data_IF_966088432206
#
_entry.id   IF_966088432206
#
_cell.length_a   1.000
_cell.length_b   1.000
_cell.length_c   1.000
_cell.angle_alpha   90.00
_cell.angle_beta   90.00
_cell.angle_gamma   90.00
#
_symmetry.space_group_name_H-M   'P 1'
#
loop_
_entity.id
_entity.type
_entity.pdbx_description
1 polymer ?
#
# COMPACT_ATOMS: atom_id res chain seq x y z
N UNK A 1 12.83 72.43 4.54
CA UNK A 1 12.08 71.73 5.22
C UNK A 1 12.37 70.74 5.33
N UNK A 2 12.71 69.44 6.29
CA UNK A 2 13.08 68.00 5.85
C UNK A 2 11.43 67.24 6.72
N UNK A 3 10.80 66.92 5.27
CA UNK A 3 9.60 65.94 6.19
C UNK A 3 10.09 64.67 6.90
N UNK A 4 9.92 64.61 7.99
CA UNK A 4 10.13 63.22 8.92
C UNK A 4 9.73 62.16 8.63
N UNK A 5 10.59 60.78 7.55
CA UNK A 5 9.99 59.74 6.62
C UNK A 5 9.52 58.87 7.87
N UNK A 6 9.73 59.23 9.00
CA UNK A 6 9.16 58.29 10.45
C UNK A 6 8.20 57.75 10.70
N UNK A 7 6.98 58.51 10.32
CA UNK A 7 5.88 58.30 9.83
C UNK A 7 5.02 56.83 9.20
N UNK A 8 5.67 56.93 8.48
CA UNK A 8 5.41 55.57 7.41
C UNK A 8 5.81 54.27 7.79
N UNK A 9 7.35 53.86 8.49
CA UNK A 9 7.63 53.01 8.76
C UNK A 9 7.17 52.31 10.20
N UNK A 10 6.87 52.53 11.00
CA UNK A 10 6.19 52.52 12.22
C UNK A 10 4.73 51.53 12.10
N UNK A 11 4.39 51.92 10.95
CA UNK A 11 2.85 51.29 10.43
C UNK A 11 3.05 49.77 9.98
N UNK A 12 4.23 49.50 9.40
CA UNK A 12 4.49 47.58 8.97
C UNK A 12 4.93 46.90 10.04
N UNK A 13 4.70 47.12 11.44
CA UNK A 13 4.47 46.54 12.20
C UNK A 13 3.61 46.16 13.18
N UNK A 14 2.54 45.28 12.44
CA UNK A 14 1.20 44.47 12.50
C UNK A 14 0.47 43.73 11.58
N UNK A 15 1.52 43.32 10.28
CA UNK A 15 0.40 42.57 9.51
C UNK A 15 1.67 41.23 10.26
N UNK A 16 1.30 40.41 11.05
CA UNK A 16 1.71 39.00 11.22
C UNK A 16 0.98 38.57 9.84
N UNK A 17 1.92 37.67 9.65
CA UNK A 17 1.42 37.12 8.34
C UNK A 17 0.68 35.92 8.81
N UNK A 18 -0.74 35.42 8.52
CA UNK A 18 -1.37 34.41 8.62
C UNK A 18 -0.64 33.26 7.95
N UNK A 19 0.82 32.96 8.08
CA UNK A 19 1.17 31.84 7.66
C UNK A 19 1.23 30.77 8.86
N UNK A 20 -0.23 30.49 9.53
CA UNK A 20 -0.35 29.48 10.34
C UNK A 20 -1.30 28.41 9.32
N UNK A 21 -0.84 28.72 8.35
CA UNK A 21 -0.46 26.72 7.66
C UNK A 21 1.21 26.83 8.61
N UNK A 22 1.27 26.39 9.41
CA UNK A 22 2.07 24.99 10.10
C UNK A 22 2.22 24.39 9.07
N UNK A 23 2.56 23.87 8.25
CA UNK A 23 2.98 22.78 7.71
C UNK A 23 3.57 21.59 9.37
N UNK A 24 1.81 21.43 9.70
CA UNK A 24 2.19 20.61 10.48
C UNK A 24 2.96 19.69 9.53
N UNK A 25 4.02 19.15 9.52
CA UNK A 25 4.98 17.93 9.68
C UNK A 25 3.75 16.64 10.21
N UNK A 26 2.95 16.06 9.18
CA UNK A 26 2.36 14.85 10.16
C UNK A 26 3.26 13.99 10.26
N UNK A 27 3.80 14.03 11.32
CA UNK A 27 4.46 13.16 11.49
C UNK A 27 3.08 12.15 12.34
N UNK A 28 2.55 11.29 11.45
CA UNK A 28 1.54 10.06 11.87
C UNK A 28 1.35 9.73 13.63
N UNK A 29 1.02 11.03 14.29
CA UNK A 29 1.09 10.79 15.95
C UNK A 29 0.25 10.03 16.21
N UNK A 30 -0.70 8.84 15.13
CA UNK A 30 -1.35 7.89 15.83
C UNK A 30 0.29 6.48 15.54
N UNK A 31 1.18 6.46 14.76
CA UNK A 31 1.83 5.73 14.49
C UNK A 31 3.54 5.70 15.76
N UNK A 32 3.47 7.32 16.40
CA UNK A 32 4.48 6.94 17.15
C UNK A 32 3.59 6.75 19.18
N UNK A 33 2.55 6.82 18.99
CA UNK A 33 1.55 6.28 20.23
C UNK A 33 1.89 4.99 20.66
N UNK A 34 1.89 3.82 19.84
CA UNK A 34 1.93 2.37 20.08
C UNK A 34 3.03 2.14 19.77
N UNK A 35 4.27 2.91 19.61
CA UNK A 35 5.70 2.31 19.97
C UNK A 35 6.54 2.04 21.61
N UNK A 36 5.51 2.28 22.85
CA UNK A 36 6.08 2.75 23.55
C UNK A 36 6.00 0.83 24.23
N UNK A 37 7.21 0.65 24.40
CA UNK A 37 8.17 0.28 25.78
C UNK A 37 8.00 -1.30 25.93
N UNK A 38 9.33 -1.82 25.97
CA UNK A 38 9.70 -3.44 26.56
C UNK A 38 9.60 -4.57 25.54
N UNK A 39 9.83 -4.47 24.51
CA UNK A 39 10.84 -5.72 23.63
C UNK A 39 12.02 -5.08 22.54
N UNK A 40 13.10 -5.98 23.03
CA UNK A 40 14.13 -5.55 21.84
C UNK A 40 14.13 -5.40 20.85
N UNK A 41 14.63 -4.05 19.93
CA UNK A 41 14.05 -3.04 18.69
C UNK A 41 13.88 -4.29 17.99
N UNK A 42 12.55 -4.38 17.66
CA UNK A 42 12.05 -5.28 16.10
C UNK A 42 11.83 -3.93 15.03
N UNK A 43 12.41 -4.32 14.04
CA UNK A 43 12.28 -3.72 12.78
C UNK A 43 10.91 -3.45 12.56
N UNK A 44 10.31 -2.00 12.56
CA UNK A 44 9.00 -2.31 11.53
C UNK A 44 8.94 -1.88 10.13
N UNK A 45 8.58 -2.79 9.71
CA UNK A 45 7.78 -2.37 7.65
C UNK A 45 6.59 -2.10 7.74
N UNK A 46 6.82 -0.93 6.50
CA UNK A 46 5.62 -0.96 5.62
C UNK A 46 5.24 -2.27 4.45
N UNK A 47 4.22 -2.58 4.31
CA UNK A 47 3.75 -3.65 2.76
C UNK A 47 2.99 -3.14 2.04
N UNK A 48 3.37 -2.53 1.12
CA UNK A 48 2.03 -2.43 0.01
C UNK A 48 1.96 -3.13 -0.64
N UNK A 49 0.80 -3.52 -0.57
CA UNK A 49 0.00 -4.90 -1.44
C UNK A 49 -0.64 -4.40 -2.49
N UNK A 50 -0.29 -4.19 -3.95
CA UNK A 50 -0.67 -4.07 -5.36
C UNK A 50 -2.13 -5.25 -5.76
N UNK A 51 -2.90 -5.45 -5.49
CA UNK A 51 -3.71 -6.23 -5.85
C UNK A 51 -4.92 -6.41 -7.05
N UNK A 52 -4.31 -6.33 -8.38
CA UNK A 52 -5.49 -6.34 -9.71
C UNK A 52 -6.04 -7.47 -9.99
N UNK A 53 -6.89 -7.69 -10.82
CA UNK A 53 -7.80 -9.04 -11.11
C UNK A 53 -6.36 -10.20 -11.80
N UNK A 54 -5.44 -9.66 -12.02
CA UNK A 54 -4.78 -10.74 -12.91
C UNK A 54 -3.48 -10.77 -11.77
N UNK A 55 -2.82 -9.69 -11.21
CA UNK A 55 -1.49 -10.40 -10.92
C UNK A 55 -1.34 -9.41 -8.99
N UNK A 56 -0.76 -9.69 -8.52
CA UNK A 56 -0.45 -9.09 -7.21
C UNK A 56 1.18 -8.75 -7.31
N UNK A 57 1.41 -7.24 -6.48
CA UNK A 57 2.40 -7.06 -6.10
C UNK A 57 2.11 -6.64 -5.09
N UNK A 58 3.55 -7.26 -4.27
CA UNK A 58 4.10 -6.26 -2.89
C UNK A 58 5.29 -5.97 -2.78
N UNK A 59 5.50 -4.60 -2.20
CA UNK A 59 6.74 -3.92 -1.55
C UNK A 59 6.95 -3.74 -0.59
N UNK A 60 7.99 -4.13 0.42
CA UNK A 60 8.48 -3.82 1.62
C UNK A 60 9.35 -2.50 1.07
N UNK A 61 8.91 -1.48 2.32
CA UNK A 61 9.29 -0.15 2.19
C UNK A 61 9.50 -0.06 4.22
N UNK A 62 11.27 0.40 4.39
CA UNK A 62 11.39 0.25 6.06
C UNK A 62 11.00 1.98 6.40
N UNK A 63 10.10 2.03 7.39
CA UNK A 63 9.62 2.95 7.87
C UNK A 63 10.49 4.29 8.51
N UNK A 64 11.05 3.71 9.27
CA UNK A 64 12.40 4.88 9.64
C UNK A 64 13.27 5.08 8.38
N UNK A 65 14.06 4.74 7.52
CA UNK A 65 14.61 5.45 5.95
C UNK A 65 13.69 5.47 5.21
N UNK A 66 12.44 5.12 4.93
CA UNK A 66 11.31 5.21 3.93
C UNK A 66 11.89 4.91 2.41
N UNK A 67 13.33 3.76 2.88
CA UNK A 67 13.66 2.93 1.76
C UNK A 67 13.24 1.78 0.98
N UNK A 68 12.88 1.57 -0.26
CA UNK A 68 12.04 0.16 -0.49
C UNK A 68 13.26 -0.60 -0.56
N UNK A 69 13.33 -2.02 0.20
CA UNK A 69 14.02 -2.73 0.42
C UNK A 69 14.04 -4.10 -0.32
N UNK A 70 12.44 -4.53 -0.59
CA UNK A 70 12.24 -5.40 -1.38
C UNK A 70 10.93 -5.45 -2.34
N UNK A 71 11.12 -5.62 -3.76
CA UNK A 71 9.62 -6.05 -4.59
C UNK A 71 9.35 -7.01 -4.55
N UNK A 72 8.41 -7.87 -4.86
CA UNK A 72 7.93 -8.75 -5.58
C UNK A 72 6.45 -8.99 -6.10
N UNK A 73 6.59 -9.80 -6.99
CA UNK A 73 5.19 -9.78 -8.11
C UNK A 73 5.43 -10.93 -8.76
N UNK A 74 4.27 -11.78 -8.35
CA UNK A 74 4.11 -13.15 -9.42
C UNK A 74 3.87 -13.18 -10.48
N UNK A 75 5.01 -13.26 -11.10
CA UNK A 75 5.06 -13.43 -12.93
C UNK A 75 5.60 -15.09 -12.31
N UNK A 76 4.84 -15.93 -11.90
CA UNK A 76 5.30 -16.92 -11.73
C UNK A 76 6.23 -18.42 -12.53
N UNK A 77 7.78 -18.36 -11.84
CA UNK A 77 8.90 -18.91 -12.55
C UNK A 77 8.32 -20.58 -13.06
N UNK A 78 8.06 -21.27 -12.01
CA UNK A 78 7.14 -22.87 -11.48
C UNK A 78 5.79 -23.35 -11.63
N UNK A 79 5.32 -22.90 -12.43
CA UNK A 79 3.44 -23.72 -12.33
C UNK A 79 3.28 -23.33 -13.81
N UNK A 80 3.63 -24.53 -14.57
CA UNK A 80 3.22 -25.36 -15.85
C UNK A 80 1.70 -26.03 -15.33
N UNK A 81 0.49 -25.57 -15.89
CA UNK A 81 -0.85 -26.44 -15.36
C UNK A 81 -0.93 -27.33 -16.95
N UNK A 82 -1.21 -28.07 -16.69
CA UNK A 82 -1.92 -28.92 -18.24
C UNK A 82 -2.76 -28.01 -18.84
N UNK A 83 -3.88 -26.58 -18.59
CA UNK A 83 -4.42 -26.50 -19.25
C UNK A 83 -4.29 -24.78 -19.49
N UNK A 84 -3.04 -24.44 -19.15
CA UNK A 84 -3.03 -22.79 -19.07
C UNK A 84 -3.63 -22.37 -18.32
N UNK A 85 -4.90 -22.75 -17.20
CA UNK A 85 -5.53 -21.95 -16.50
C UNK A 85 -4.95 -21.84 -15.33
N UNK A 86 -4.90 -19.90 -15.46
CA UNK A 86 -4.93 -19.14 -14.51
C UNK A 86 -5.49 -19.26 -13.06
N UNK A 87 -4.69 -20.11 -12.18
CA UNK A 87 -4.93 -20.41 -11.02
C UNK A 87 -5.63 -19.30 -10.01
N UNK A 88 -6.76 -19.82 -9.41
CA UNK A 88 -7.63 -18.67 -8.35
C UNK A 88 -6.50 -17.36 -8.14
N UNK A 89 -6.77 -16.53 -7.93
CA UNK A 89 -6.32 -15.02 -7.45
C UNK A 89 -5.49 -15.26 -6.00
N UNK A 90 -6.60 -16.40 -5.11
CA UNK A 90 -5.95 -16.82 -4.09
C UNK A 90 -5.07 -17.36 -3.92
N UNK A 91 -4.59 -18.97 -4.26
CA UNK A 91 -3.79 -19.52 -4.74
C UNK A 91 -2.39 -19.01 -5.06
N UNK A 92 -2.55 -18.11 -5.57
CA UNK A 92 -1.30 -17.28 -6.19
C UNK A 92 -0.69 -16.18 -4.91
N UNK A 93 -1.43 -15.87 -4.29
CA UNK A 93 -1.50 -14.59 -3.33
C UNK A 93 -0.95 -15.43 -2.27
N UNK A 94 -1.39 -16.63 -1.78
CA UNK A 94 -0.72 -17.42 -0.69
C UNK A 94 0.99 -17.87 -0.96
N UNK A 95 0.85 -18.52 -2.42
CA UNK A 95 2.30 -18.43 -2.84
C UNK A 95 3.41 -17.31 -2.62
N UNK A 96 2.82 -16.33 -3.40
CA UNK A 96 3.69 -14.95 -3.38
C UNK A 96 3.90 -14.30 -1.73
N UNK A 97 2.93 -14.67 -1.18
CA UNK A 97 3.06 -14.50 0.78
C UNK A 97 4.25 -15.27 1.04
N UNK A 98 4.06 -16.52 0.65
CA UNK A 98 4.71 -17.74 1.11
C UNK A 98 6.81 -17.37 0.74
N UNK A 99 6.80 -16.70 0.11
CA UNK A 99 8.58 -15.91 -0.95
C UNK A 99 8.64 -14.93 -0.08
N UNK A 100 7.28 -13.99 0.01
CA UNK A 100 7.74 -12.72 0.22
C UNK A 100 8.06 -12.80 1.47
N UNK A 101 7.33 -13.46 2.27
CA UNK A 101 7.18 -13.35 3.95
C UNK A 101 8.90 -13.77 4.43
N UNK A 102 9.35 -14.93 3.64
CA UNK A 102 10.61 -15.43 4.01
C UNK A 102 11.63 -14.64 4.09
N UNK A 103 11.43 -13.74 2.68
CA UNK A 103 12.27 -12.51 2.76
C UNK A 103 12.31 -11.55 4.01
N UNK A 104 11.05 -10.76 4.67
CA UNK A 104 10.65 -10.44 5.35
C UNK A 104 11.65 -10.20 6.38
N UNK A 105 11.01 -11.83 6.73
CA UNK A 105 11.97 -12.25 7.92
C UNK A 105 13.48 -12.47 7.75
N UNK A 106 13.98 -12.51 6.70
CA UNK A 106 15.79 -12.34 6.18
C UNK A 106 15.86 -10.93 6.51
N UNK A 107 15.51 -10.06 6.36
CA UNK A 107 15.84 -8.70 6.32
C UNK A 107 15.87 -8.30 8.19
N UNK A 108 15.16 -8.92 8.64
CA UNK A 108 15.54 -8.74 10.39
C UNK A 108 13.90 -7.80 10.69
N UNK A 109 12.82 -7.88 9.68
CA UNK A 109 11.02 -7.25 10.05
C UNK A 109 10.38 -8.52 10.58
N UNK A 110 10.05 -8.26 12.10
CA UNK A 110 9.19 -8.83 12.52
C UNK A 110 7.71 -7.94 12.79
N UNK A 111 7.87 -7.03 13.01
CA UNK A 111 6.27 -6.37 12.85
C UNK A 111 5.83 -5.86 11.10
N UNK A 112 5.07 -5.77 10.74
CA UNK A 112 4.91 -5.11 9.77
C UNK A 112 3.05 -4.31 9.66
N UNK A 113 2.97 -3.40 8.82
CA UNK A 113 1.87 -2.45 8.24
C UNK A 113 1.44 -2.78 7.39
N UNK A 114 0.34 -3.26 6.75
CA UNK A 114 -0.20 -3.74 5.75
C UNK A 114 -0.83 -2.77 5.41
N UNK A 115 -1.00 -2.05 3.77
CA UNK A 115 -1.26 -1.25 3.13
C UNK A 115 -2.15 -1.73 2.05
N UNK A 116 -3.30 -1.87 1.79
CA UNK A 116 -4.04 -2.89 0.51
C UNK A 116 -4.72 -1.97 -0.52
N UNK A 117 -4.40 -1.61 -1.84
CA UNK A 117 -4.93 -0.97 -3.00
C UNK A 117 -5.18 -2.26 -3.77
N UNK A 118 -6.87 -2.43 -3.87
CA UNK A 118 -7.49 -3.29 -4.86
C UNK A 118 -8.33 -4.56 -3.83
N UNK A 119 -9.51 -4.89 -5.01
CA UNK A 119 -10.22 -5.67 -4.05
C UNK A 119 -10.24 -7.05 -4.15
N UNK A 120 -9.07 -7.75 -5.17
CA UNK A 120 -9.51 -9.08 -5.56
C UNK A 120 -8.63 -10.04 -4.50
N UNK A 121 -9.20 -11.12 -5.17
CA UNK A 121 -9.05 -12.21 -3.89
C UNK A 121 -7.89 -12.71 -3.31
N UNK A 122 -6.30 -11.96 -4.22
CA UNK A 122 -5.10 -12.44 -3.90
C UNK A 122 -4.86 -11.41 -2.23
N UNK A 123 -5.30 -10.44 -2.45
CA UNK A 123 -5.17 -9.71 -1.01
C UNK A 123 -5.06 -10.81 0.39
N UNK A 124 -6.56 -11.50 0.56
CA UNK A 124 -6.38 -12.45 1.26
C UNK A 124 -5.59 -13.62 1.47
N UNK A 125 -5.33 -14.19 0.51
CA UNK A 125 -4.13 -15.31 0.31
C UNK A 125 -2.67 -14.52 0.67
N UNK A 126 -2.61 -13.39 0.51
CA UNK A 126 -0.88 -13.00 0.66
C UNK A 126 -1.03 -12.26 2.66
N UNK A 127 -2.12 -11.83 2.75
CA UNK A 127 -2.19 -11.40 4.15
C UNK A 127 -2.09 -12.87 5.50
N UNK A 128 -2.93 -13.86 5.03
CA UNK A 128 -3.18 -14.80 5.15
C UNK A 128 -1.80 -15.96 5.47
N UNK A 129 -0.97 -15.78 4.46
CA UNK A 129 0.54 -16.36 4.24
C UNK A 129 1.36 -15.39 5.11
N UNK A 130 1.35 -14.55 5.66
CA UNK A 130 2.20 -13.37 6.56
C UNK A 130 1.73 -13.88 7.98
N UNK A 131 0.44 -14.45 8.19
CA UNK A 131 -0.09 -14.85 9.31
C UNK A 131 0.32 -16.23 9.58
N UNK A 132 0.48 -16.87 8.77
CA UNK A 132 1.11 -18.38 8.64
C UNK A 132 2.59 -18.79 8.95
N UNK A 133 3.42 -17.80 8.74
CA UNK A 133 4.64 -17.07 8.70
C UNK A 133 4.93 -16.94 10.45
N UNK A 134 4.29 -16.14 11.24
CA UNK A 134 4.28 -15.86 11.97
C UNK A 134 4.89 -14.37 12.28
N UNK A 135 4.86 -13.41 11.19
CA UNK A 135 5.02 -12.04 10.97
C UNK A 135 3.84 -11.25 11.58
N UNK A 136 4.32 -10.88 12.99
CA UNK A 136 3.12 -9.87 13.61
C UNK A 136 2.23 -8.29 12.70
N UNK A 137 1.62 -8.87 12.45
CA UNK A 137 0.41 -7.80 11.27
C UNK A 137 0.13 -6.70 12.21
N UNK A 138 0.88 -5.81 12.61
CA UNK A 138 0.18 -4.48 13.73
C UNK A 138 -1.22 -3.91 13.21
N UNK A 139 -1.20 -3.35 12.25
CA UNK A 139 -2.22 -2.69 11.36
C UNK A 139 -2.84 -3.54 9.96
N UNK A 140 -4.03 -3.50 9.52
CA UNK A 140 -3.89 -3.98 7.97
C UNK A 140 -5.49 -2.23 7.75
N UNK A 141 -4.50 -1.48 6.74
CA UNK A 141 -5.42 -0.52 6.31
C UNK A 141 -5.90 -0.82 4.59
N UNK A 142 -7.36 -0.28 4.17
CA UNK A 142 -7.23 -0.77 2.58
C UNK A 142 -7.14 1.26 2.19
N UNK A 143 -6.15 1.23 1.05
CA UNK A 143 -5.75 2.30 0.37
C UNK A 143 -6.24 2.43 -1.25
N UNK A 144 -7.35 1.55 -1.40
CA UNK A 144 -8.27 1.75 -2.28
C UNK A 144 -8.79 3.03 -2.49
N UNK A 145 -8.09 3.48 -3.75
CA UNK A 145 -8.45 4.89 -4.47
C UNK A 145 -10.01 4.47 -5.47
N UNK A 146 -11.15 5.28 -4.61
CA UNK A 146 -12.16 5.87 -4.98
C UNK A 146 -12.41 6.94 -5.99
N UNK A 147 -12.61 7.18 -6.99
CA UNK A 147 -12.89 8.60 -7.61
C UNK A 147 -14.53 9.03 -7.31
N UNK A 148 -14.49 10.45 -6.27
CA UNK A 148 -16.17 10.51 -6.17
C UNK A 148 -16.79 10.84 -7.51
N UNK A 149 -15.66 11.73 -8.46
CA UNK A 149 -16.34 12.11 -9.93
C UNK A 149 -14.71 12.10 -10.66
N UNK A 150 -14.72 11.18 -11.86
CA UNK A 150 -13.29 11.22 -12.16
C UNK A 150 -13.18 10.79 -13.71
N UNK A 151 -12.78 10.55 -14.11
CA UNK A 151 -12.56 10.30 -15.35
C UNK A 151 -13.00 9.16 -16.18
N UNK A 152 -13.79 9.45 -16.72
CA UNK A 152 -14.70 8.23 -18.10
C UNK A 152 -13.84 6.90 -17.63
N UNK A 153 -14.66 5.32 -17.25
CA UNK A 153 -14.12 4.57 -17.31
C UNK A 153 -14.32 3.78 -18.78
N UNK A 154 -13.42 2.98 -19.43
CA UNK A 154 -13.32 2.25 -20.51
C UNK A 154 -14.90 1.69 -20.38
N UNK A 155 -15.59 1.50 -21.99
CA UNK A 155 -16.78 1.32 -22.14
C UNK A 155 -16.53 -0.32 -21.84
N UNK A 156 -17.82 -0.66 -21.04
CA UNK A 156 -17.71 -2.61 -20.91
C UNK A 156 -17.91 -3.18 -22.22
N UNK A 157 -17.30 -3.91 -22.70
CA UNK A 157 -16.90 -4.69 -23.96
C UNK A 157 -18.47 -5.40 -23.40
N UNK A 158 -19.05 -5.95 -24.48
CA UNK A 158 -20.00 -6.79 -24.78
C UNK A 158 -19.67 -8.05 -24.90
N UNK A 159 -19.86 -8.81 -24.18
CA UNK A 159 -19.40 -9.82 -24.05
C UNK A 159 -20.60 -10.86 -25.06
N UNK A 160 -19.60 -11.34 -25.75
CA UNK A 160 -20.40 -12.16 -26.95
C UNK A 160 -20.90 -13.06 -25.87
N UNK A 161 -22.54 -13.57 -25.50
CA UNK A 161 -22.94 -14.60 -25.23
C UNK A 161 -22.13 -15.77 -26.08
N UNK A 162 -21.64 -16.42 -25.59
CA UNK A 162 -21.37 -18.02 -26.13
C UNK A 162 -22.20 -18.68 -25.61
N UNK A 163 -23.41 -17.97 -26.71
CA UNK A 163 -24.72 -19.35 -27.06
C UNK A 163 -23.84 -20.87 -27.40
N UNK A 164 -23.34 -21.50 -26.28
CA UNK A 164 -22.86 -22.86 -26.94
C UNK A 164 -24.38 -23.32 -26.97
N UNK A 165 -24.78 -23.28 -28.24
CA UNK A 165 -25.98 -24.01 -29.02
C UNK A 165 -25.67 -25.44 -28.25
N UNK A 166 -26.35 -25.94 -27.25
CA UNK A 166 -26.38 -27.01 -26.41
C UNK A 166 -27.00 -28.19 -28.05
N UNK A 167 -26.20 -28.72 -28.39
CA UNK A 167 -26.47 -30.08 -29.43
C UNK A 167 -26.11 -29.99 -30.55
N UNK A 168 -24.93 -29.27 -30.81
CA UNK A 168 -23.78 -29.59 -32.21
C UNK A 168 -22.93 -30.31 -32.20
N UNK A 169 -23.32 -31.56 -32.50
CA UNK A 169 -21.97 -32.29 -32.53
C UNK A 169 -20.79 -32.11 -33.56
#
# INVERSE_FOLDING_TARGET
MLINNRYFVENLHKFNPVSRFRQKAVKNILIVKYFNSNTGTKKLGSVYLRCTKRNIFCTLVDCESNAIKTSCSLKVPDYKNEFNERENLYTRGLLLGKLFGNKIISFGYQKILVHIAGTSKGRFGVVRSFSKLGIDIYYIVLTTRTAHNGCRPFKRRRRKVRTKVLGFK
#
